data_IF_446477793163
#
_entry.id   IF_446477793163
#
_cell.length_a   1.000
_cell.length_b   1.000
_cell.length_c   1.000
_cell.angle_alpha   90.00
_cell.angle_beta   90.00
_cell.angle_gamma   90.00
#
_symmetry.space_group_name_H-M   'P 1'
#
loop_
_entity.id
_entity.type
_entity.pdbx_description
1 polymer ?
#
# COMPACT_ATOMS: atom_id res chain seq x y z
N UNK A 1 -9.67 -23.99 -64.06
CA UNK A 1 -9.14 -22.60 -63.66
C UNK A 1 -8.63 -22.71 -62.26
N UNK A 2 -7.02 -22.26 -62.10
CA UNK A 2 -6.39 -22.80 -61.15
C UNK A 2 -6.37 -22.98 -59.50
N UNK A 3 -5.30 -23.94 -59.43
CA UNK A 3 -4.95 -24.57 -58.05
C UNK A 3 -3.80 -24.07 -57.69
N UNK A 4 -3.72 -23.39 -56.69
CA UNK A 4 -2.34 -22.79 -55.61
C UNK A 4 -1.92 -23.65 -55.48
N UNK A 5 -0.37 -24.03 -55.56
CA UNK A 5 0.53 -24.79 -54.66
C UNK A 5 1.30 -23.82 -53.72
N UNK A 6 1.40 -24.50 -52.51
CA UNK A 6 2.44 -24.17 -51.45
C UNK A 6 3.85 -24.59 -51.91
N UNK A 7 5.08 -23.56 -51.80
CA UNK A 7 6.22 -23.85 -51.66
C UNK A 7 7.00 -22.83 -50.64
N UNK A 8 7.57 -23.22 -49.52
CA UNK A 8 8.24 -22.93 -48.54
C UNK A 8 9.46 -22.39 -49.34
N UNK A 9 10.17 -21.62 -48.62
CA UNK A 9 12.07 -21.19 -48.67
C UNK A 9 11.71 -19.68 -47.87
N UNK A 10 12.82 -19.94 -46.60
CA UNK A 10 13.58 -18.86 -46.22
C UNK A 10 14.90 -19.14 -46.80
N UNK A 11 15.77 -18.02 -46.66
CA UNK A 11 16.44 -17.77 -45.41
C UNK A 11 16.85 -16.20 -45.59
N UNK A 12 17.71 -15.75 -44.50
CA UNK A 12 18.75 -14.74 -44.04
C UNK A 12 18.35 -13.58 -43.62
N UNK A 13 18.43 -13.03 -42.06
CA UNK A 13 18.11 -12.11 -41.97
C UNK A 13 19.90 -11.16 -41.92
N UNK A 14 20.04 -10.14 -42.74
CA UNK A 14 21.40 -9.94 -42.78
C UNK A 14 21.27 -8.48 -41.31
N UNK A 15 22.34 -8.91 -40.37
CA UNK A 15 22.72 -8.01 -39.49
C UNK A 15 23.27 -6.81 -40.06
N UNK A 16 23.04 -5.57 -39.78
CA UNK A 16 24.04 -5.00 -39.54
C UNK A 16 24.32 -4.37 -38.52
N UNK A 17 25.89 -5.16 -38.14
CA UNK A 17 26.62 -4.62 -36.96
C UNK A 17 27.37 -3.23 -37.54
N UNK A 18 26.79 -2.26 -36.84
CA UNK A 18 27.75 -0.98 -37.21
C UNK A 18 28.20 -1.10 -35.53
N UNK A 19 29.52 -1.14 -36.21
CA UNK A 19 30.82 -0.59 -35.58
C UNK A 19 31.34 0.53 -35.61
N UNK A 20 31.46 1.65 -34.82
CA UNK A 20 31.96 2.86 -34.30
C UNK A 20 33.25 2.22 -33.31
N UNK A 21 34.66 2.34 -34.32
CA UNK A 21 35.63 2.55 -33.30
C UNK A 21 35.72 3.88 -32.80
N UNK A 22 35.91 3.85 -31.94
CA UNK A 22 36.50 5.17 -30.54
C UNK A 22 37.61 5.76 -31.56
N UNK A 23 38.48 7.13 -31.19
CA UNK A 23 39.43 7.20 -30.77
C UNK A 23 39.65 8.00 -29.82
N UNK A 24 40.27 7.12 -28.47
CA UNK A 24 40.81 7.82 -27.01
C UNK A 24 41.69 8.76 -27.71
N UNK A 25 41.57 10.33 -27.21
CA UNK A 25 43.14 11.11 -27.04
C UNK A 25 42.61 11.26 -25.46
N UNK A 26 43.87 11.42 -24.90
CA UNK A 26 44.28 11.70 -23.07
C UNK A 26 44.32 13.16 -23.17
N UNK A 27 43.85 13.74 -23.49
CA UNK A 27 44.30 15.68 -22.65
C UNK A 27 44.96 15.46 -21.61
N UNK A 28 46.33 15.83 -20.91
CA UNK A 28 47.15 15.71 -20.39
C UNK A 28 47.53 17.17 -20.34
N UNK A 29 46.96 18.47 -19.27
CA UNK A 29 47.40 19.47 -19.20
C UNK A 29 48.04 19.74 -17.78
N UNK A 30 49.23 19.78 -18.10
CA UNK A 30 50.44 20.57 -17.00
C UNK A 30 50.68 21.91 -16.73
N UNK A 31 50.26 22.43 -16.25
CA UNK A 31 51.12 23.93 -16.00
C UNK A 31 50.98 24.43 -14.58
N UNK A 32 52.21 24.64 -14.57
CA UNK A 32 52.28 25.63 -12.83
C UNK A 32 52.43 27.40 -12.93
N UNK A 33 51.58 27.40 -11.97
CA UNK A 33 51.63 29.17 -11.94
C UNK A 33 52.19 30.47 -13.00
N UNK A 34 51.78 31.67 -13.20
CA UNK A 34 51.21 32.57 -12.17
C UNK A 34 50.77 33.98 -12.96
N UNK A 35 49.55 34.50 -12.52
CA UNK A 35 49.67 36.22 -12.58
C UNK A 35 48.27 36.11 -12.08
N UNK A 36 47.80 36.69 -10.94
CA UNK A 36 46.54 37.73 -10.50
C UNK A 36 45.44 38.74 -11.44
N UNK A 37 44.21 38.64 -12.10
CA UNK A 37 43.31 39.77 -11.34
C UNK A 37 42.33 39.71 -10.13
N UNK A 38 42.64 40.64 -9.27
CA UNK A 38 41.07 40.56 -8.48
C UNK A 38 39.76 40.37 -8.97
N UNK A 39 39.27 39.53 -8.57
CA UNK A 39 37.77 39.81 -8.79
C UNK A 39 37.25 39.45 -7.61
N UNK A 40 36.24 39.86 -6.83
CA UNK A 40 35.61 39.76 -5.74
C UNK A 40 34.27 39.15 -5.87
N UNK A 41 34.38 37.83 -5.93
CA UNK A 41 32.97 37.43 -5.83
C UNK A 41 33.15 36.02 -4.69
N UNK A 42 32.29 36.55 -3.37
CA UNK A 42 32.20 35.70 -2.59
C UNK A 42 30.88 34.35 -2.95
N UNK A 43 31.55 33.53 -2.96
CA UNK A 43 30.96 32.11 -2.77
C UNK A 43 29.50 32.15 -2.43
N UNK A 44 28.47 31.52 -3.08
CA UNK A 44 27.11 32.05 -2.97
C UNK A 44 27.04 30.33 -1.70
N UNK A 45 27.26 30.44 -0.34
CA UNK A 45 27.03 29.71 0.16
C UNK A 45 25.43 29.38 0.53
N UNK A 46 25.02 28.55 0.15
CA UNK A 46 23.79 27.89 1.09
C UNK A 46 23.40 27.00 1.90
N UNK A 47 23.06 28.60 2.90
CA UNK A 47 22.98 27.83 4.22
C UNK A 47 21.79 27.00 4.15
N UNK A 48 21.85 25.94 4.82
CA UNK A 48 20.52 25.03 5.16
C UNK A 48 19.71 25.81 6.06
N UNK A 49 18.35 26.42 5.97
CA UNK A 49 17.76 27.12 6.83
C UNK A 49 17.35 26.14 8.00
N UNK A 50 17.95 26.48 9.20
CA UNK A 50 17.37 25.80 10.22
C UNK A 50 15.91 26.00 10.62
N UNK A 51 15.29 24.95 10.26
CA UNK A 51 14.37 25.46 11.09
C UNK A 51 14.18 25.03 12.70
N UNK A 52 13.48 26.08 13.27
CA UNK A 52 13.50 26.46 14.88
C UNK A 52 13.10 24.81 15.46
N UNK A 53 13.94 24.37 15.88
CA UNK A 53 13.41 23.00 16.59
C UNK A 53 12.33 23.33 17.62
N UNK A 54 11.15 23.24 17.87
CA UNK A 54 10.38 23.66 18.44
C UNK A 54 10.24 22.12 19.65
N UNK A 55 10.43 22.98 20.56
CA UNK A 55 11.35 21.69 22.33
C UNK A 55 10.10 20.39 21.77
N UNK A 56 10.47 19.42 21.84
CA UNK A 56 9.50 18.29 21.73
C UNK A 56 9.01 18.08 23.35
N UNK A 57 7.83 18.44 23.70
CA UNK A 57 7.82 17.83 24.91
C UNK A 57 7.59 16.31 23.90
N UNK A 58 8.08 15.72 24.88
CA UNK A 58 8.28 13.98 25.19
C UNK A 58 7.23 14.12 26.17
N UNK A 59 6.19 13.73 25.95
CA UNK A 59 4.88 13.14 26.68
C UNK A 59 5.24 11.64 25.97
N UNK A 60 5.99 10.96 26.97
CA UNK A 60 6.04 9.53 27.49
C UNK A 60 5.28 8.57 27.14
N UNK A 61 4.85 8.64 25.91
CA UNK A 61 4.47 7.33 25.35
C UNK A 61 5.26 6.43 24.51
N UNK A 62 5.22 5.55 25.76
CA UNK A 62 5.67 4.38 25.96
C UNK A 62 6.49 3.51 24.24
N UNK A 63 7.95 3.62 24.30
CA UNK A 63 8.37 2.79 23.05
C UNK A 63 8.11 1.07 23.92
N UNK A 64 7.21 0.62 24.07
CA UNK A 64 6.79 -0.36 25.10
C UNK A 64 6.45 -1.66 23.92
N UNK A 65 6.93 -2.42 23.81
CA UNK A 65 6.62 -3.77 23.19
C UNK A 65 5.32 -4.53 23.64
N UNK A 66 4.22 -4.45 22.62
CA UNK A 66 3.09 -5.08 22.92
C UNK A 66 3.42 -6.46 23.72
N UNK A 67 2.50 -6.28 24.75
CA UNK A 67 2.45 -7.44 25.20
C UNK A 67 1.44 -8.56 25.09
N UNK A 68 1.75 -9.96 25.41
CA UNK A 68 0.36 -10.76 24.91
C UNK A 68 -0.76 -10.50 25.49
N UNK A 69 -1.37 -9.45 27.02
CA UNK A 69 -2.47 -9.08 27.53
C UNK A 69 -2.70 -7.75 27.37
N UNK A 70 -2.17 -7.39 26.31
CA UNK A 70 -2.74 -5.86 26.11
C UNK A 70 -4.09 -5.57 26.05
N UNK A 71 -4.61 -4.76 26.98
CA UNK A 71 -6.01 -4.38 26.82
C UNK A 71 -6.44 -3.89 25.43
N UNK A 72 -5.12 -2.82 25.10
CA UNK A 72 -5.12 -2.33 23.61
C UNK A 72 -5.93 -3.22 22.48
N UNK A 73 -5.48 -3.95 22.38
CA UNK A 73 -6.14 -4.98 21.23
C UNK A 73 -7.47 -6.04 21.65
N UNK A 74 -8.48 -5.65 22.86
CA UNK A 74 -9.60 -5.80 22.52
C UNK A 74 -10.39 -4.65 22.02
N UNK A 75 -11.39 -5.35 21.64
CA UNK A 75 -12.54 -4.54 21.33
C UNK A 75 -13.50 -3.94 22.24
N UNK A 76 -13.42 -2.18 21.88
CA UNK A 76 -14.61 -1.70 22.87
C UNK A 76 -16.07 -1.80 22.29
N UNK A 77 -17.19 -1.39 23.00
CA UNK A 77 -18.50 -1.06 22.14
C UNK A 77 -18.33 -0.11 21.55
N UNK A 78 -17.83 0.89 21.29
CA UNK A 78 -17.48 1.79 20.12
C UNK A 78 -16.97 0.96 18.94
N UNK A 79 -16.17 0.10 19.20
CA UNK A 79 -15.36 -0.50 18.22
C UNK A 79 -16.53 -1.20 17.24
N UNK A 80 -17.08 -1.91 18.08
CA UNK A 80 -18.31 -2.69 17.72
C UNK A 80 -19.21 -1.90 17.16
N UNK A 81 -19.64 -1.36 17.73
CA UNK A 81 -20.28 -0.23 17.17
C UNK A 81 -20.82 0.08 15.77
N UNK A 82 -19.46 0.72 15.36
CA UNK A 82 -18.56 1.56 14.17
C UNK A 82 -18.72 0.40 13.42
N UNK A 83 -18.09 -0.43 13.27
CA UNK A 83 -18.51 -1.94 12.82
C UNK A 83 -19.60 -2.42 12.23
N UNK A 84 -20.56 -2.44 13.27
CA UNK A 84 -22.26 -2.84 12.85
C UNK A 84 -22.24 -1.77 12.01
N UNK A 85 -22.31 -0.13 12.49
CA UNK A 85 -22.92 0.51 11.27
C UNK A 85 -22.51 0.89 10.35
N UNK A 86 -21.05 0.62 9.89
CA UNK A 86 -20.43 0.02 8.47
C UNK A 86 -20.94 -1.26 7.85
N UNK A 87 -21.38 -2.37 8.58
CA UNK A 87 -21.96 -3.74 7.82
C UNK A 87 -22.95 -3.14 7.44
N UNK A 88 -24.15 -2.71 8.09
CA UNK A 88 -24.98 -2.11 7.75
C UNK A 88 -25.29 -1.42 6.72
N UNK A 89 -24.32 -0.61 6.86
CA UNK A 89 -24.33 0.83 5.37
C UNK A 89 -24.16 -0.20 4.06
N UNK A 90 -22.69 -1.44 4.03
CA UNK A 90 -22.37 -1.77 3.02
C UNK A 90 -23.83 -2.66 2.74
N UNK A 91 -24.32 -3.56 3.35
CA UNK A 91 -25.87 -4.38 3.14
C UNK A 91 -26.90 -3.28 3.29
N UNK A 92 -27.18 -1.83 3.03
CA UNK A 92 -28.04 -1.52 2.44
C UNK A 92 -27.68 -0.96 0.43
N UNK A 93 -26.02 -0.52 0.79
CA UNK A 93 -25.90 0.03 -0.20
C UNK A 93 -25.95 -1.51 -1.17
N UNK A 94 -25.96 -2.90 -1.02
CA UNK A 94 -25.41 -4.32 -1.81
C UNK A 94 -27.03 -4.22 -2.21
N UNK A 95 -27.74 -3.83 -1.14
CA UNK A 95 -29.10 -4.53 -1.16
C UNK A 95 -29.89 -3.95 -2.24
N UNK A 96 -29.39 -2.53 -1.95
CA UNK A 96 -30.02 -1.37 -3.49
C UNK A 96 -29.44 -1.67 -4.78
N UNK A 97 -28.25 -1.79 -4.55
CA UNK A 97 -27.84 -2.95 -6.16
C UNK A 97 -28.57 -4.00 -6.36
N UNK A 98 -28.80 -4.83 -5.71
CA UNK A 98 -29.66 -5.98 -6.37
C UNK A 98 -31.36 -5.96 -6.55
N UNK A 99 -31.83 -4.99 -5.50
CA UNK A 99 -32.90 -4.55 -6.28
C UNK A 99 -33.25 -3.55 -7.21
N UNK A 100 -32.35 -2.97 -7.48
CA UNK A 100 -32.14 -2.32 -8.85
C UNK A 100 -31.76 -2.56 -9.88
N UNK A 101 -31.02 -3.88 -9.72
CA UNK A 101 -30.92 -5.23 -10.58
C UNK A 101 -32.22 -5.74 -11.11
N UNK A 102 -32.88 -6.32 -9.75
CA UNK A 102 -34.08 -7.14 -10.19
C UNK A 102 -35.11 -6.04 -11.00
N UNK A 103 -35.35 -5.13 -10.34
CA UNK A 103 -36.64 -4.39 -11.03
C UNK A 103 -36.08 -3.61 -12.45
N UNK A 104 -35.03 -3.54 -12.76
CA UNK A 104 -34.69 -2.64 -13.93
C UNK A 104 -34.16 -4.60 -14.84
N UNK A 105 -34.89 -5.65 -13.97
CA UNK A 105 -33.99 -6.58 -15.07
C UNK A 105 -31.97 -6.92 -15.68
N UNK A 106 -31.35 -5.84 -14.90
CA UNK A 106 -29.77 -5.57 -15.34
C UNK A 106 -28.98 -6.12 -14.31
N UNK A 107 -28.31 -7.01 -14.77
CA UNK A 107 -27.45 -8.10 -13.86
C UNK A 107 -25.98 -7.94 -13.82
N UNK A 108 -25.99 -7.30 -15.80
CA UNK A 108 -24.44 -7.60 -15.77
C UNK A 108 -23.54 -6.38 -15.52
N UNK A 109 -24.12 -5.34 -15.83
CA UNK A 109 -23.62 -3.71 -15.39
C UNK A 109 -23.01 -3.71 -13.80
N UNK A 110 -24.42 -3.95 -12.99
CA UNK A 110 -23.67 -3.88 -11.41
C UNK A 110 -22.64 -5.42 -10.92
N UNK A 111 -22.44 -6.34 -11.85
CA UNK A 111 -21.73 -7.47 -11.84
C UNK A 111 -20.11 -6.77 -12.06
N UNK A 112 -20.25 -6.34 -12.94
CA UNK A 112 -18.96 -5.66 -13.37
C UNK A 112 -18.37 -4.47 -13.09
N UNK A 113 -19.56 -3.53 -12.36
CA UNK A 113 -18.95 -2.44 -11.73
C UNK A 113 -18.49 -2.98 -10.24
N UNK A 114 -19.17 -3.84 -9.30
CA UNK A 114 -18.82 -4.67 -8.46
C UNK A 114 -16.80 -5.15 -8.08
N UNK A 115 -17.04 -5.92 -9.66
CA UNK A 115 -15.76 -6.37 -10.20
C UNK A 115 -14.75 -5.41 -10.60
N UNK A 116 -15.14 -4.47 -11.11
CA UNK A 116 -14.50 -3.08 -11.06
C UNK A 116 -13.81 -2.30 -9.57
N UNK A 117 -15.01 -2.42 -8.54
CA UNK A 117 -14.51 -2.03 -7.55
C UNK A 117 -14.14 -2.92 -6.61
N UNK A 118 -14.01 -4.05 -6.60
CA UNK A 118 -12.76 -4.83 -6.07
C UNK A 118 -11.68 -5.00 -6.22
N UNK A 119 -11.06 -5.00 -8.10
CA UNK A 119 -10.22 -4.35 -8.43
C UNK A 119 -9.34 -2.86 -7.95
N UNK A 120 -10.16 -1.85 -7.89
CA UNK A 120 -9.87 -0.47 -7.87
C UNK A 120 -9.55 -0.44 -6.06
N UNK A 121 -10.40 -1.32 -4.95
CA UNK A 121 -10.31 -0.97 -4.24
C UNK A 121 -8.50 -1.87 -3.68
N UNK A 122 -8.31 -2.94 -3.93
CA UNK A 122 -6.90 -3.46 -4.36
C UNK A 122 -6.30 -2.06 -4.77
N UNK A 123 -5.83 -1.62 -5.67
CA UNK A 123 -5.41 -0.30 -5.80
C UNK A 123 -5.13 0.28 -5.03
N UNK A 124 -6.44 0.88 -4.38
CA UNK A 124 -6.38 2.05 -3.35
C UNK A 124 -5.69 1.78 -2.25
N UNK A 125 -5.74 0.53 -1.63
CA UNK A 125 -5.02 -0.55 -0.74
C UNK A 125 -3.94 0.24 -0.76
N UNK A 126 -2.95 -0.53 -1.86
CA UNK A 126 -1.81 0.09 -2.01
C UNK A 126 -1.38 1.12 -2.01
N UNK A 127 -2.10 2.50 -2.99
CA UNK A 127 -1.62 3.30 -2.72
C UNK A 127 -1.94 4.10 -1.48
N UNK A 128 -2.57 4.06 -0.65
CA UNK A 128 -2.81 4.60 0.90
C UNK A 128 -1.61 4.11 1.74
N UNK A 129 -1.45 2.85 1.42
CA UNK A 129 -0.75 1.82 1.90
C UNK A 129 1.04 2.25 2.18
N UNK A 130 1.19 2.41 0.70
CA UNK A 130 2.82 2.89 0.05
C UNK A 130 2.79 4.68 0.79
N UNK A 131 1.59 5.44 0.64
CA UNK A 131 1.97 6.64 1.12
C UNK A 131 2.03 6.76 2.67
N UNK A 132 1.09 5.77 3.69
CA UNK A 132 1.15 6.18 5.07
C UNK A 132 2.78 5.52 5.61
N UNK A 133 3.40 4.34 4.70
CA UNK A 133 4.57 4.10 5.34
C UNK A 133 5.79 4.73 5.24
N UNK A 134 5.36 5.84 3.78
CA UNK A 134 7.03 6.87 3.98
C UNK A 134 6.43 8.16 3.85
N UNK A 135 5.32 8.22 4.44
CA UNK A 135 5.59 10.23 4.69
C UNK A 135 4.69 10.16 5.84
N UNK A 136 4.91 11.53 6.60
CA UNK A 136 4.70 11.62 8.31
C UNK A 136 5.10 11.15 8.89
N UNK A 137 4.32 11.30 10.19
CA UNK A 137 4.72 10.49 11.36
C UNK A 137 3.10 10.66 12.14
N UNK A 138 3.02 9.83 13.25
CA UNK A 138 2.37 10.33 14.42
C UNK A 138 2.05 11.83 14.60
N UNK A 139 2.58 12.35 14.56
CA UNK A 139 1.67 14.03 14.99
C UNK A 139 1.32 14.73 13.67
N UNK A 140 0.83 13.69 12.65
CA UNK A 140 0.34 14.23 10.79
C UNK A 140 -1.09 14.20 11.42
N UNK A 141 -1.36 15.86 11.31
CA UNK A 141 -3.07 16.15 11.63
C UNK A 141 -4.28 14.70 10.66
N UNK A 142 -5.00 13.98 11.44
CA UNK A 142 -6.43 13.67 11.19
C UNK A 142 -5.58 12.20 10.73
N UNK A 143 -4.47 11.45 10.27
CA UNK A 143 -3.88 10.51 9.93
C UNK A 143 -2.80 9.81 10.80
N UNK A 144 -2.09 10.91 11.43
CA UNK A 144 -0.82 10.31 12.45
C UNK A 144 -1.19 9.17 13.43
N UNK A 145 -1.84 8.80 13.77
CA UNK A 145 -2.57 7.60 14.78
C UNK A 145 -2.32 6.57 13.56
N UNK A 146 -2.93 6.66 12.45
CA UNK A 146 -2.62 5.42 11.43
C UNK A 146 -1.01 5.57 10.84
N UNK A 147 -0.68 6.84 10.41
CA UNK A 147 1.00 6.49 10.20
C UNK A 147 1.65 5.71 11.13
N UNK A 148 1.42 6.27 12.34
CA UNK A 148 2.31 5.63 13.44
C UNK A 148 1.96 4.23 13.44
N UNK A 149 0.66 3.86 13.74
CA UNK A 149 0.04 2.36 13.49
C UNK A 149 0.81 1.50 12.05
N UNK A 150 0.39 1.41 11.60
CA UNK A 150 1.20 1.12 10.15
C UNK A 150 2.90 1.16 10.10
N UNK A 151 3.33 1.98 9.93
CA UNK A 151 5.03 2.05 10.19
C UNK A 151 5.61 1.25 11.52
N UNK A 152 4.73 1.33 12.69
CA UNK A 152 4.98 0.05 13.77
C UNK A 152 4.78 -1.15 13.47
N UNK A 153 3.56 -1.52 12.50
CA UNK A 153 3.45 -2.70 12.53
C UNK A 153 4.22 -3.41 11.44
N UNK A 154 5.75 -2.67 11.11
CA UNK A 154 6.95 -3.53 10.38
C UNK A 154 7.48 -4.15 11.27
N UNK A 155 7.54 -3.72 12.84
CA UNK A 155 8.41 -4.11 14.05
C UNK A 155 8.13 -5.36 14.79
N UNK A 156 6.72 -4.82 14.73
CA UNK A 156 5.51 -6.13 15.75
C UNK A 156 4.92 -6.29 14.89
N UNK A 157 4.44 -7.29 13.53
CA UNK A 157 3.59 -7.62 12.51
C UNK A 157 2.85 -8.67 13.23
N UNK A 158 2.78 -9.03 14.39
CA UNK A 158 2.03 -10.25 14.96
C UNK A 158 0.63 -9.81 15.09
N UNK A 159 1.12 -8.85 16.03
CA UNK A 159 -0.06 -7.34 16.35
C UNK A 159 -1.90 -7.66 16.52
N UNK A 160 -1.42 -7.29 15.32
CA UNK A 160 -2.52 -7.06 13.90
C UNK A 160 -3.29 -8.61 13.76
N UNK A 161 -2.50 -9.57 13.85
CA UNK A 161 -3.37 -10.92 13.87
C UNK A 161 -4.04 -11.22 15.46
N UNK A 162 -3.68 -10.37 16.19
CA UNK A 162 -3.78 -10.26 17.88
C UNK A 162 -5.26 -9.57 18.50
N UNK A 163 -4.83 -8.24 17.52
CA UNK A 163 -6.49 -7.21 17.45
C UNK A 163 -7.41 -7.62 17.13
N UNK A 164 -8.55 -7.71 17.93
CA UNK A 164 -9.92 -8.03 17.80
C UNK A 164 -10.03 -7.50 16.77
N UNK A 165 -11.35 -8.50 15.95
CA UNK A 165 -12.11 -8.03 14.99
C UNK A 165 -12.99 -6.87 14.90
N UNK A 166 -12.98 -6.59 15.59
CA UNK A 166 -14.12 -4.71 15.83
C UNK A 166 -12.55 -3.64 15.77
N UNK A 167 -11.58 -4.34 16.69
CA UNK A 167 -10.80 -3.08 17.13
C UNK A 167 -9.87 -3.05 15.44
N UNK A 168 -9.32 -4.07 14.76
CA UNK A 168 -8.82 -4.21 13.64
C UNK A 168 -10.02 -3.17 12.64
N UNK A 169 -11.23 -3.06 12.46
CA UNK A 169 -11.96 -2.41 11.35
C UNK A 169 -12.56 -1.18 12.10
N UNK A 170 -13.13 -0.71 13.26
CA UNK A 170 -13.66 0.24 13.44
C UNK A 170 -13.44 1.63 12.45
N UNK A 171 -12.08 2.35 12.96
CA UNK A 171 -11.88 3.52 11.78
C UNK A 171 -12.22 3.34 10.19
N UNK A 172 -12.22 2.12 9.46
CA UNK A 172 -12.50 1.86 8.23
C UNK A 172 -13.94 2.02 8.12
N UNK A 173 -14.29 1.27 9.28
CA UNK A 173 -16.01 0.64 9.12
C UNK A 173 -16.43 2.64 9.29
N UNK A 174 -16.24 3.44 10.38
CA UNK A 174 -16.23 4.62 10.66
C UNK A 174 -16.51 5.44 9.25
N UNK A 175 -15.45 5.54 8.38
CA UNK A 175 -14.87 6.11 7.47
C UNK A 175 -16.02 5.62 5.99
N UNK A 176 -16.02 4.60 5.93
CA UNK A 176 -17.28 3.98 5.08
C UNK A 176 -18.06 4.57 5.51
N UNK A 177 -18.64 4.05 6.61
CA UNK A 177 -20.49 4.90 7.19
C UNK A 177 -20.47 5.92 6.70
N UNK A 178 -19.34 7.15 6.78
CA UNK A 178 -19.53 8.77 6.50
C UNK A 178 -19.31 8.51 5.09
N UNK A 179 -18.62 8.12 4.11
CA UNK A 179 -18.28 7.97 2.66
C UNK A 179 -19.67 7.49 1.98
N UNK A 180 -20.41 6.11 2.26
CA UNK A 180 -21.55 5.17 1.84
C UNK A 180 -22.59 5.69 2.17
N UNK A 181 -23.28 5.93 3.23
CA UNK A 181 -23.90 6.14 3.52
C UNK A 181 -25.09 6.78 2.95
N UNK A 182 -24.69 8.08 2.59
CA UNK A 182 -25.29 8.96 1.72
C UNK A 182 -25.68 8.51 0.86
N UNK A 183 -24.68 7.96 -0.08
CA UNK A 183 -24.75 7.69 -1.30
C UNK A 183 -25.42 6.17 -1.24
N UNK A 184 -25.63 5.46 -0.72
CA UNK A 184 -26.55 4.44 0.30
C UNK A 184 -28.49 4.79 0.28
N UNK A 185 -28.16 5.99 0.42
CA UNK A 185 -29.90 6.55 1.10
C UNK A 185 -30.32 6.93 -0.35
N UNK A 186 -29.23 8.09 -0.62
CA UNK A 186 -30.09 9.10 -2.17
C UNK A 186 -29.03 8.77 -3.35
N UNK A 187 -28.63 7.72 -3.55
CA UNK A 187 -28.71 7.12 -5.23
C UNK A 187 -29.32 5.69 -5.27
N UNK A 188 -30.26 4.92 -5.85
CA UNK A 188 -30.94 4.46 -6.78
C UNK A 188 -30.15 3.58 -7.11
N UNK A 189 -29.61 4.39 -8.36
CA UNK A 189 -28.73 3.59 -9.06
C UNK A 189 -27.77 2.12 -9.07
N UNK A 190 -28.14 1.05 -9.54
CA UNK A 190 -28.05 -0.28 -9.42
C UNK A 190 -26.55 -0.72 -9.06
N UNK A 191 -25.42 -0.06 -10.04
CA UNK A 191 -24.22 0.13 -10.66
C UNK A 191 -23.80 0.23 -9.89
N UNK A 192 -24.11 2.14 -9.59
CA UNK A 192 -23.37 2.69 -8.43
C UNK A 192 -22.88 2.32 -7.67
N UNK A 193 -24.46 1.57 -6.76
CA UNK A 193 -24.34 0.99 -5.66
C UNK A 193 -23.85 -0.62 -5.26
N UNK A 194 -23.76 -1.29 -6.51
CA UNK A 194 -22.59 -2.30 -6.61
C UNK A 194 -20.84 -2.01 -6.50
N UNK A 195 -21.05 -1.00 -7.24
CA UNK A 195 -19.40 -0.44 -6.85
C UNK A 195 -19.46 -0.10 -5.93
N UNK A 196 -19.67 1.07 -5.33
CA UNK A 196 -19.95 1.80 -4.10
C UNK A 196 -19.52 0.44 -2.96
N UNK A 197 -20.77 -0.34 -2.87
CA UNK A 197 -21.07 -1.49 -2.02
C UNK A 197 -19.22 -2.40 -1.85
N UNK A 198 -19.28 -2.86 -2.86
CA UNK A 198 -17.92 -3.84 -3.08
C UNK A 198 -16.76 -3.44 -3.04
N UNK A 199 -16.61 -1.85 -3.69
CA UNK A 199 -15.18 -1.51 -3.03
C UNK A 199 -14.71 -0.54 -2.22
N UNK A 200 -15.67 -0.55 -1.39
CA UNK A 200 -15.82 -0.18 0.14
C UNK A 200 -15.80 -1.05 0.80
N UNK A 201 -16.27 -2.22 0.71
CA UNK A 201 -16.36 -3.32 1.44
C UNK A 201 -14.79 -3.96 1.24
N UNK A 202 -14.10 -3.86 0.28
CA UNK A 202 -13.06 -4.55 0.30
C UNK A 202 -12.14 -3.51 1.27
N UNK A 203 -12.17 -2.15 0.94
CA UNK A 203 -11.56 -1.50 1.54
C UNK A 203 -11.79 -1.30 3.11
N UNK A 204 -12.92 -1.63 3.86
CA UNK A 204 -13.23 -1.85 5.47
C UNK A 204 -12.72 -3.00 5.83
N UNK A 205 -13.00 -4.02 5.39
CA UNK A 205 -11.83 -5.52 5.53
C UNK A 205 -10.58 -5.71 5.14
N UNK A 206 -10.07 -4.54 4.56
CA UNK A 206 -8.81 -4.66 4.28
C UNK A 206 -7.56 -4.96 5.40
N UNK A 207 -8.01 -4.51 6.65
CA UNK A 207 -6.98 -5.04 7.35
C UNK A 207 -7.68 -6.17 8.27
N UNK A 208 -8.54 -7.00 8.18
CA UNK A 208 -8.73 -8.13 8.23
C UNK A 208 -8.20 -8.84 7.37
N UNK A 209 -8.09 -8.92 6.16
CA UNK A 209 -7.01 -9.47 4.83
C UNK A 209 -6.03 -9.60 5.16
N UNK A 210 -5.20 -8.47 5.15
CA UNK A 210 -3.80 -8.09 5.88
C UNK A 210 -3.82 -8.70 7.20
N UNK A 211 -4.75 -9.12 8.20
CA UNK A 211 -4.09 -9.78 9.25
C UNK A 211 -4.14 -11.24 8.60
N UNK A 212 -5.02 -12.12 8.17
CA UNK A 212 -4.85 -13.67 7.88
C UNK A 212 -3.31 -13.24 6.82
N UNK A 213 -2.67 -12.80 6.26
CA UNK A 213 -1.69 -12.68 5.45
C UNK A 213 -0.65 -12.49 6.34
N UNK A 214 -0.77 -12.16 7.60
CA UNK A 214 0.12 -12.66 9.08
C UNK A 214 -0.04 -13.95 9.66
N UNK A 215 -0.84 -14.97 9.21
CA UNK A 215 -1.38 -16.13 9.76
C UNK A 215 -0.60 -16.93 9.20
N UNK A 216 -0.77 -18.01 9.97
CA UNK A 216 -0.06 -19.51 9.48
C UNK A 216 -1.41 -20.20 8.92
N UNK A 217 -0.73 -21.35 7.95
CA UNK A 217 -2.45 -21.71 7.08
C UNK A 217 -3.15 -22.82 8.38
N UNK A 218 -2.43 -23.36 9.18
CA UNK A 218 -3.08 -23.93 10.06
C UNK A 218 -3.82 -23.64 11.08
N UNK A 219 -3.65 -21.80 11.42
CA UNK A 219 -4.69 -20.91 12.29
C UNK A 219 -5.93 -20.14 11.58
N UNK A 220 -5.73 -20.36 10.25
CA UNK A 220 -6.55 -19.90 9.59
C UNK A 220 -7.71 -20.48 8.86
N UNK A 221 -9.14 -20.08 8.86
CA UNK A 221 -9.71 -21.04 8.22
C UNK A 221 -9.92 -21.11 7.00
N UNK A 222 -10.32 -22.52 6.80
CA UNK A 222 -10.05 -23.45 5.17
C UNK A 222 -9.97 -22.31 4.46
N UNK A 223 -11.39 -21.59 4.15
CA UNK A 223 -11.83 -21.07 3.50
C UNK A 223 -11.12 -19.37 3.48
N UNK A 224 -10.59 -19.22 4.15
CA UNK A 224 -9.48 -18.02 4.15
C UNK A 224 -8.10 -18.78 3.25
N UNK A 225 -7.58 -19.73 3.89
CA UNK A 225 -7.00 -20.29 2.99
C UNK A 225 -6.78 -20.55 1.20
N UNK A 226 -7.88 -21.20 1.05
CA UNK A 226 -8.23 -21.47 -0.27
C UNK A 226 -8.47 -19.90 -1.03
N UNK A 227 -9.16 -18.77 -0.63
CA UNK A 227 -9.19 -17.28 -0.87
C UNK A 227 -7.83 -17.07 -1.15
N UNK A 228 -6.71 -16.80 -0.48
CA UNK A 228 -5.43 -16.87 -0.47
C UNK A 228 -5.11 -17.17 -1.90
N UNK A 229 -4.83 -18.79 -1.83
CA UNK A 229 -4.06 -19.26 -2.80
C UNK A 229 -4.84 -19.59 -4.14
N UNK A 230 -5.88 -19.26 -4.44
CA UNK A 230 -6.61 -18.68 -5.52
C UNK A 230 -6.74 -17.09 -6.21
N UNK A 231 -5.93 -15.92 -4.90
CA UNK A 231 -5.64 -14.55 -5.35
C UNK A 231 -6.59 -14.01 -5.42
N UNK A 232 -7.86 -14.07 -4.49
CA UNK A 232 -8.66 -13.30 -4.31
C UNK A 232 -8.52 -12.69 -2.66
N UNK A 233 -7.72 -13.00 -1.90
CA UNK A 233 -7.41 -12.42 -0.56
C UNK A 233 -5.56 -12.25 -1.03
N UNK A 234 -5.32 -11.32 -0.46
CA UNK A 234 -3.60 -11.06 -0.26
C UNK A 234 -3.16 -12.24 0.40
N UNK A 235 -2.23 -13.03 -0.50
CA UNK A 235 -1.38 -14.23 0.37
C UNK A 235 -0.10 -13.99 1.63
N UNK A 236 -0.23 -14.42 2.29
CA UNK A 236 1.33 -14.87 2.87
C UNK A 236 2.37 -14.25 2.36
N UNK A 237 3.05 -14.55 1.21
CA UNK A 237 4.42 -14.73 0.86
C UNK A 237 3.79 -13.36 0.06
N UNK A 238 2.96 -12.87 -0.66
CA UNK A 238 3.11 -11.68 -1.41
C UNK A 238 3.34 -10.39 0.14
N UNK A 239 2.22 -10.70 0.96
CA UNK A 239 2.51 -9.45 2.49
C UNK A 239 4.29 -9.96 2.62
N UNK A 240 4.32 -11.11 3.17
CA UNK A 240 5.42 -11.44 3.54
C UNK A 240 7.19 -11.11 3.25
N UNK A 241 6.74 -10.70 1.39
CA UNK A 241 7.85 -9.86 0.59
C UNK A 241 8.09 -8.56 1.15
N UNK A 242 6.65 -7.68 1.41
CA UNK A 242 6.54 -6.49 1.77
C UNK A 242 7.64 -6.26 3.02
N UNK A 243 7.38 -7.00 4.08
CA UNK A 243 8.31 -7.07 5.35
C UNK A 243 9.70 -7.33 5.47
N UNK A 244 9.94 -7.05 3.97
CA UNK A 244 11.74 -7.34 4.14
C UNK A 244 12.13 -5.81 3.40
N UNK A 245 13.11 -6.06 3.76
CA UNK A 245 14.10 -4.58 3.42
C UNK A 245 14.42 -4.47 1.84
N UNK A 246 14.24 -3.31 0.93
CA UNK A 246 13.88 -2.44 1.22
C UNK A 246 12.57 -1.50 1.65
N UNK A 247 11.48 -2.22 1.70
CA UNK A 247 10.40 -2.02 2.68
C UNK A 247 9.41 -1.69 1.17
N UNK A 248 9.98 -1.95 -0.07
CA UNK A 248 9.30 -0.59 -1.36
C UNK A 248 8.51 -1.31 -2.51
N UNK A 249 7.75 -2.46 -2.15
CA UNK A 249 7.20 -3.53 -2.64
C UNK A 249 5.63 -3.90 -2.30
N UNK A 250 5.20 -4.76 -2.96
CA UNK A 250 3.80 -5.61 -1.86
C UNK A 250 2.98 -4.34 -1.79
N UNK A 251 2.47 -3.14 -1.75
CA UNK A 251 2.08 -3.00 -0.66
C UNK A 251 0.22 -2.81 -0.89
N UNK A 252 -0.51 -3.31 -1.75
CA UNK A 252 -1.81 -4.22 -2.17
C UNK A 252 -1.68 -5.00 -0.75
N UNK A 253 -3.05 -4.74 0.14
CA UNK A 253 -3.79 -5.64 1.12
C UNK A 253 -5.61 -6.07 0.99
N UNK A 254 -5.83 -5.90 -0.31
CA UNK A 254 -6.81 -6.70 -0.53
C UNK A 254 -6.63 -8.08 -1.18
N UNK A 255 -6.22 -8.24 -2.39
CA UNK A 255 -5.74 -9.27 -3.14
C UNK A 255 -4.59 -9.28 -3.56
N UNK A 256 -3.87 -8.05 -3.43
CA UNK A 256 -2.37 -7.93 -3.97
C UNK A 256 -2.45 -8.12 -5.64
N UNK A 257 -3.50 -8.39 -6.48
CA UNK A 257 -3.95 -8.19 -7.75
C UNK A 257 -3.20 -7.13 -8.66
N UNK A 258 -2.54 -5.98 -8.07
CA UNK A 258 -2.16 -5.00 -8.46
C UNK A 258 -0.65 -4.81 -8.49
N UNK A 259 -0.24 -6.01 -7.66
CA UNK A 259 1.37 -5.71 -6.58
C UNK A 259 2.41 -6.00 -7.75
N UNK A 260 2.24 -7.13 -8.33
CA UNK A 260 3.56 -7.53 -9.85
C UNK A 260 3.43 -6.25 -10.83
N UNK A 261 1.91 -5.47 -11.52
CA UNK A 261 2.20 -4.45 -12.02
C UNK A 261 3.03 -3.40 -11.50
N UNK A 262 2.21 -2.93 -10.50
CA UNK A 262 3.17 -1.85 -9.66
C UNK A 262 4.85 -1.69 -9.25
N UNK A 263 5.17 -2.96 -9.05
CA UNK A 263 6.35 -3.45 -8.56
C UNK A 263 7.17 -3.41 -9.65
N UNK A 264 6.63 -3.96 -10.93
CA UNK A 264 7.67 -4.09 -12.30
C UNK A 264 7.53 -2.86 -13.16
N UNK A 265 6.48 -2.53 -12.63
CA UNK A 265 6.76 -0.98 -13.35
C UNK A 265 7.51 0.63 -12.71
N UNK A 266 7.67 0.25 -11.08
CA UNK A 266 8.15 1.27 -10.30
C UNK A 266 7.13 2.69 -10.03
N UNK A 267 6.05 1.81 -10.13
CA UNK A 267 4.90 3.15 -10.25
C UNK A 267 5.24 4.13 -9.08
N UNK A 268 5.53 3.36 -7.83
CA UNK A 268 5.63 3.65 -6.39
C UNK A 268 6.56 5.19 -6.70
N UNK A 269 7.88 4.15 -6.92
CA UNK A 269 9.80 4.90 -6.81
C UNK A 269 9.10 6.22 -8.00
N UNK A 270 8.55 6.08 -8.89
CA UNK A 270 8.28 7.06 -9.93
C UNK A 270 7.15 8.37 -8.89
N UNK A 271 6.52 7.93 -8.67
CA UNK A 271 5.47 8.93 -7.52
C UNK A 271 6.32 9.76 -6.23
N UNK A 272 7.24 8.65 -5.75
CA UNK A 272 7.97 9.30 -4.45
C UNK A 272 9.15 10.74 -5.44
N UNK A 273 9.79 10.13 -6.44
CA UNK A 273 10.41 11.63 -7.25
C UNK A 273 9.53 12.39 -7.75
N UNK A 274 8.51 12.62 -8.03
CA UNK A 274 7.60 13.84 -8.23
C UNK A 274 7.21 14.28 -7.08
N UNK A 275 7.19 13.05 -5.70
CA UNK A 275 6.55 14.10 -4.88
C UNK A 275 8.33 14.90 -4.12
N UNK A 276 9.06 14.27 -4.43
CA UNK A 276 10.04 14.56 -3.75
C UNK A 276 10.92 16.16 -4.47
N UNK A 277 10.76 16.46 -5.91
CA UNK A 277 10.98 17.53 -6.79
C UNK A 277 9.99 18.21 -6.63
N UNK A 278 8.35 18.09 -6.40
CA UNK A 278 7.53 19.28 -6.31
C UNK A 278 7.64 19.67 -4.43
N UNK A 279 8.31 18.89 -3.84
CA UNK A 279 7.96 19.02 -2.08
C UNK A 279 9.31 19.39 -1.36
N UNK A 280 10.81 18.73 -1.67
CA UNK A 280 11.44 18.43 -1.21
C UNK A 280 11.48 17.66 0.04
N UNK A 281 10.61 16.74 -0.31
CA UNK A 281 10.22 15.59 1.11
C UNK A 281 10.70 14.18 0.73
N UNK A 282 11.59 13.50 1.10
CA UNK A 282 12.04 12.17 1.05
C UNK A 282 10.89 11.30 1.38
N UNK A 283 10.74 10.22 0.02
CA UNK A 283 9.98 9.04 1.34
C UNK A 283 10.79 8.27 2.21
N UNK A 284 10.86 7.72 3.36
CA UNK A 284 11.21 6.60 3.73
C UNK A 284 12.10 5.43 3.28
N UNK A 285 11.44 4.46 2.43
CA UNK A 285 11.72 3.83 1.57
C UNK A 285 13.50 3.64 1.28
N UNK A 286 13.67 5.54 0.40
CA UNK A 286 15.02 5.71 0.23
C UNK A 286 16.18 5.69 1.46
N UNK A 287 15.92 5.50 2.43
CA UNK A 287 16.56 5.52 3.52
C UNK A 287 17.36 4.11 4.21
N UNK A 288 18.30 3.30 4.97
CA UNK A 288 18.46 2.06 4.97
C UNK A 288 17.61 2.08 6.25
N UNK A 289 16.49 0.83 6.67
CA UNK A 289 16.09 0.40 7.26
C UNK A 289 16.11 1.20 8.78
N UNK A 290 15.48 2.04 9.50
CA UNK A 290 16.09 1.84 11.02
C UNK A 290 15.75 0.83 11.82
N UNK A 291 16.29 0.65 12.88
CA UNK A 291 15.96 -0.51 13.91
C UNK A 291 14.47 -0.34 14.19
N UNK A 292 13.22 0.44 14.29
CA UNK A 292 12.11 0.36 14.62
C UNK A 292 11.38 0.10 13.50
N UNK A 293 12.08 -0.65 11.86
CA UNK A 293 10.83 -1.29 11.10
C UNK A 293 11.83 -2.32 11.11
N UNK A 294 12.41 -2.91 11.70
CA UNK A 294 13.59 -4.72 11.79
C UNK A 294 12.29 -5.45 12.25
N UNK A 295 12.20 -6.25 12.12
CA UNK A 295 10.59 -7.43 12.53
C UNK A 295 11.38 -7.82 13.85
N UNK A 296 10.89 -7.51 15.27
CA UNK A 296 11.44 -8.20 16.31
C UNK A 296 10.67 -9.84 16.57
N UNK A 297 12.22 -10.95 16.40
CA UNK A 297 11.39 -12.21 16.77
C UNK A 297 10.66 -12.36 17.74
N UNK A 298 9.55 -12.80 18.45
CA UNK A 298 8.91 -13.62 19.51
C UNK A 298 9.75 -14.47 19.87
N UNK A 299 10.03 -14.35 21.28
CA UNK A 299 11.18 -15.62 21.85
C UNK A 299 10.33 -16.66 22.17
N UNK A 300 10.73 -18.20 21.91
CA UNK A 300 10.15 -19.18 22.19
C UNK A 300 9.53 -19.58 23.79
N UNK A 301 9.70 -18.55 24.87
CA UNK A 301 9.34 -18.81 26.09
C UNK A 301 7.70 -17.93 25.90
N UNK A 302 7.35 -17.68 25.01
CA UNK A 302 6.03 -16.35 24.72
C UNK A 302 4.97 -17.43 23.59
N UNK A 303 5.57 -18.53 23.00
CA UNK A 303 4.92 -19.58 22.01
C UNK A 303 4.67 -20.73 22.93
N UNK A 304 4.80 -20.92 24.34
CA UNK A 304 3.75 -21.84 25.06
C UNK A 304 3.01 -21.80 25.75
N UNK A 305 2.68 -20.37 25.84
CA UNK A 305 1.42 -20.28 26.45
C UNK A 305 -0.02 -20.06 25.54
N UNK A 306 0.33 -20.61 24.56
CA UNK A 306 -0.42 -21.30 23.36
C UNK A 306 -1.68 -21.88 23.28
#
# INVERSE_FOLDING_TARGET
MYSLPQHKHTPNLHLKVCKNNSPFHPFRVYCSATSTPKSNVKPLVIEPRLVPVVPRVITTIDEHRPMNNDTGLQSTWSHRAWVTIGCTTLLISLGESIKGAMDSNMWVEPIIASWVGYILADLGSGVYHWAIDNYGDGSTPVVGAQIEAFQGHHKWPWTITRREFANNLHALARAVTFAVLPIAIFCHDPVVQGFVGVCSGCIMFSQQFHAWAHGTKSRLPPLVVALQEAGVLVSRSQHGAHHRPPYNNNYCIVSGVWNEFLDKHKVFEAMEMVLYFKTGVRPRSWTEPAPEWIEEIQTSSQIQTQ
#
